data_IF_180651001342
#
_entry.id   IF_180651001342
#
_cell.length_a   1.000
_cell.length_b   1.000
_cell.length_c   1.000
_cell.angle_alpha   90.00
_cell.angle_beta   90.00
_cell.angle_gamma   90.00
#
_symmetry.space_group_name_H-M   'P 1'
#
loop_
_entity.id
_entity.type
_entity.pdbx_description
1 polymer ?
#
# COMPACT_ATOMS: atom_id res chain seq x y z
N UNK A 1 25.44 -48.60 -24.65
CA UNK A 1 25.80 -47.74 -24.68
C UNK A 1 27.01 -47.91 -23.47
N UNK A 2 27.88 -47.29 -24.11
CA UNK A 2 29.26 -47.39 -23.62
C UNK A 2 29.44 -46.26 -22.16
N UNK A 3 30.11 -46.78 -20.92
CA UNK A 3 29.94 -46.31 -19.68
C UNK A 3 30.75 -44.30 -19.97
N UNK A 4 30.73 -44.45 -20.85
CA UNK A 4 31.06 -42.44 -21.35
C UNK A 4 30.33 -41.99 -21.51
N UNK A 5 29.13 -42.32 -21.83
CA UNK A 5 27.84 -41.67 -22.88
C UNK A 5 26.75 -41.89 -21.21
N UNK A 6 26.99 -42.66 -20.37
CA UNK A 6 26.37 -42.31 -19.03
C UNK A 6 27.19 -41.69 -18.38
N UNK A 7 28.22 -41.31 -18.32
CA UNK A 7 29.00 -39.99 -16.98
C UNK A 7 28.52 -38.86 -18.20
N UNK A 8 28.59 -38.23 -19.14
CA UNK A 8 28.14 -37.31 -19.80
C UNK A 8 26.85 -36.78 -19.66
N UNK A 9 25.73 -37.93 -19.96
CA UNK A 9 24.50 -37.76 -19.76
C UNK A 9 24.01 -37.49 -18.40
N UNK A 10 24.85 -38.32 -17.26
CA UNK A 10 24.87 -37.56 -16.26
C UNK A 10 25.21 -36.59 -15.92
N UNK A 11 26.70 -36.03 -16.36
CA UNK A 11 27.30 -34.74 -15.88
C UNK A 11 26.04 -33.44 -16.88
N UNK A 12 25.38 -33.60 -17.69
CA UNK A 12 24.67 -32.67 -18.68
C UNK A 12 23.13 -32.30 -17.13
N UNK A 13 22.14 -34.10 -17.04
CA UNK A 13 21.58 -33.67 -16.24
C UNK A 13 21.56 -33.32 -14.59
N UNK A 14 23.23 -33.38 -14.09
CA UNK A 14 23.41 -32.46 -12.63
C UNK A 14 23.80 -30.70 -13.27
N UNK A 15 23.99 -30.52 -14.38
CA UNK A 15 24.42 -29.10 -15.09
C UNK A 15 22.92 -28.85 -15.14
N UNK A 16 22.06 -29.36 -16.01
CA UNK A 16 21.05 -29.14 -15.97
C UNK A 16 20.04 -29.11 -14.85
N UNK A 17 19.89 -29.45 -13.37
CA UNK A 17 20.01 -29.60 -12.14
C UNK A 17 20.06 -28.42 -11.54
N UNK A 18 21.34 -27.93 -11.71
CA UNK A 18 22.06 -26.76 -11.27
C UNK A 18 21.80 -25.08 -11.56
N UNK A 19 21.33 -25.87 -13.22
CA UNK A 19 20.76 -24.39 -13.97
C UNK A 19 19.50 -24.52 -13.32
N UNK A 20 18.57 -25.69 -12.97
CA UNK A 20 17.34 -25.64 -12.69
C UNK A 20 17.21 -25.17 -11.66
N UNK A 21 17.67 -25.42 -10.73
CA UNK A 21 18.58 -25.01 -9.04
C UNK A 21 18.19 -23.42 -8.79
N UNK A 22 19.45 -22.76 -9.85
CA UNK A 22 19.74 -21.39 -10.00
C UNK A 22 18.72 -20.56 -10.39
N UNK A 23 17.61 -21.42 -11.32
CA UNK A 23 16.28 -20.63 -12.02
C UNK A 23 15.02 -20.25 -10.70
N UNK A 24 15.19 -20.43 -9.13
CA UNK A 24 14.17 -20.58 -8.69
C UNK A 24 14.30 -19.97 -7.47
N UNK A 25 15.08 -19.71 -6.67
CA UNK A 25 15.34 -18.98 -5.53
C UNK A 25 16.35 -17.25 -5.18
N UNK A 26 15.67 -16.56 -6.02
CA UNK A 26 16.04 -15.23 -5.76
C UNK A 26 16.78 -15.09 -4.18
N UNK A 27 18.09 -14.71 -4.03
CA UNK A 27 18.23 -14.32 -2.63
C UNK A 27 17.40 -12.59 -1.48
N UNK A 28 17.97 -12.88 -0.87
CA UNK A 28 17.19 -11.77 -0.10
C UNK A 28 17.22 -10.60 -0.16
N UNK A 29 18.76 -10.29 -0.50
CA UNK A 29 19.60 -9.31 -0.28
C UNK A 29 18.72 -8.65 -1.61
N UNK A 30 18.77 -9.36 -3.11
CA UNK A 30 18.01 -8.78 -4.21
C UNK A 30 16.86 -8.93 -4.29
N UNK A 31 15.68 -9.27 -3.79
CA UNK A 31 14.62 -8.79 -3.26
C UNK A 31 14.76 -7.76 -2.68
N UNK A 32 15.33 -7.16 -2.08
CA UNK A 32 15.42 -5.82 -1.29
C UNK A 32 16.00 -4.88 -2.42
N UNK A 33 17.06 -5.44 -2.59
CA UNK A 33 17.64 -4.38 -4.00
C UNK A 33 16.63 -4.19 -5.32
N UNK A 34 15.93 -5.10 -5.54
CA UNK A 34 14.68 -4.55 -6.50
C UNK A 34 14.37 -3.58 -6.05
N UNK A 35 13.14 -3.92 -4.69
CA UNK A 35 12.82 -3.19 -4.10
C UNK A 35 13.26 -1.50 -3.88
N UNK A 36 14.02 -1.53 -4.00
CA UNK A 36 15.06 -0.15 -3.15
C UNK A 36 15.01 1.05 -5.02
N UNK A 37 15.59 -0.24 -6.04
CA UNK A 37 15.68 0.13 -7.07
C UNK A 37 13.99 1.08 -7.98
N UNK A 38 13.13 0.16 -6.81
CA UNK A 38 11.80 0.34 -7.35
C UNK A 38 11.24 2.11 -6.75
N UNK A 39 11.20 1.80 -5.72
CA UNK A 39 11.04 2.81 -4.80
C UNK A 39 12.27 4.11 -5.18
N UNK A 40 13.33 4.09 -5.62
CA UNK A 40 14.31 5.05 -5.85
C UNK A 40 13.68 5.59 -7.09
N UNK A 41 13.14 4.83 -8.28
CA UNK A 41 12.46 5.15 -9.45
C UNK A 41 11.81 6.34 -9.08
N UNK A 42 10.34 5.59 -7.84
CA UNK A 42 9.40 6.42 -7.18
C UNK A 42 9.41 7.64 -7.09
N UNK A 43 10.32 7.85 -6.20
CA UNK A 43 10.78 9.21 -5.68
C UNK A 43 11.66 9.87 -6.68
N UNK A 44 11.85 9.46 -7.72
CA UNK A 44 12.41 10.29 -8.83
C UNK A 44 11.37 10.83 -9.90
N UNK A 45 10.41 10.00 -9.79
CA UNK A 45 9.33 10.51 -10.31
C UNK A 45 8.68 11.76 -9.69
N UNK A 46 8.61 11.39 -8.16
CA UNK A 46 8.30 12.70 -7.42
C UNK A 46 8.77 13.85 -7.31
N UNK A 47 10.17 13.67 -7.58
CA UNK A 47 11.01 14.73 -7.41
C UNK A 47 10.89 15.69 -8.78
N UNK A 48 10.08 15.48 -9.93
CA UNK A 48 9.45 15.53 -11.13
C UNK A 48 8.28 16.10 -10.74
N UNK A 49 7.67 15.50 -10.16
CA UNK A 49 5.91 15.92 -10.58
C UNK A 49 5.86 16.70 -9.46
N UNK A 50 6.51 16.57 -8.04
CA UNK A 50 5.70 17.79 -6.73
C UNK A 50 5.02 18.27 -6.67
N UNK A 51 5.20 19.67 -7.96
CA UNK A 51 4.19 20.59 -7.96
C UNK A 51 2.53 20.01 -8.34
N UNK A 52 2.46 18.91 -9.36
CA UNK A 52 1.39 18.56 -9.72
C UNK A 52 1.08 17.37 -9.29
N UNK A 53 1.39 16.47 -7.94
CA UNK A 53 0.31 15.45 -7.03
C UNK A 53 -0.29 15.99 -6.59
N UNK A 54 -1.26 15.44 -6.08
CA UNK A 54 -2.60 15.82 -5.31
C UNK A 54 -2.24 15.21 -3.89
N UNK A 55 -3.37 15.06 -3.24
CA UNK A 55 -2.66 14.87 -1.93
C UNK A 55 -3.29 13.61 -1.53
N UNK A 56 -4.09 12.51 -2.21
CA UNK A 56 -3.74 11.40 -2.22
C UNK A 56 -2.73 10.85 -2.65
N UNK A 57 -1.95 11.63 -3.67
CA UNK A 57 -0.48 10.91 -3.97
C UNK A 57 0.54 11.11 -3.07
N UNK A 58 0.44 12.57 -2.33
CA UNK A 58 1.55 13.12 -1.52
C UNK A 58 0.59 12.09 0.04
N UNK A 59 -0.01 11.49 -0.05
CA UNK A 59 -0.71 10.96 1.34
C UNK A 59 0.38 9.54 0.89
N UNK A 60 0.00 8.59 -0.11
CA UNK A 60 0.95 7.71 -0.28
C UNK A 60 2.49 7.47 -0.08
N UNK A 61 2.96 8.94 -0.50
CA UNK A 61 4.72 8.77 -0.81
C UNK A 61 4.87 8.86 1.00
N UNK A 62 3.94 9.77 1.54
CA UNK A 62 3.92 10.44 3.49
C UNK A 62 3.90 8.84 4.11
N UNK A 63 3.46 8.04 3.33
CA UNK A 63 2.73 6.41 4.22
C UNK A 63 4.68 5.59 3.83
N UNK A 64 5.43 5.97 2.13
CA UNK A 64 6.26 5.35 2.73
C UNK A 64 7.36 6.17 3.04
N UNK A 65 7.45 7.42 3.77
CA UNK A 65 7.91 7.98 4.00
C UNK A 65 8.33 7.35 5.74
N UNK A 66 7.09 7.16 6.33
CA UNK A 66 6.72 6.69 7.70
C UNK A 66 7.35 5.16 7.82
N UNK A 67 7.27 4.34 6.48
CA UNK A 67 7.90 3.06 6.13
C UNK A 67 9.21 2.93 5.92
N UNK A 68 10.06 4.18 5.28
CA UNK A 68 11.79 4.24 5.13
C UNK A 68 12.39 4.67 6.38
N UNK A 69 11.76 5.35 7.21
CA UNK A 69 12.04 5.52 8.51
C UNK A 69 12.12 4.58 9.66
N UNK A 70 10.94 3.76 9.40
CA UNK A 70 11.15 2.61 10.41
C UNK A 70 11.90 1.30 9.91
N UNK A 71 12.10 1.45 8.69
CA UNK A 71 13.19 0.39 7.88
C UNK A 71 14.60 0.88 8.23
N UNK A 72 14.97 1.91 8.17
CA UNK A 72 15.95 2.86 8.36
C UNK A 72 16.82 2.41 10.39
N UNK A 73 15.94 2.56 11.06
CA UNK A 73 15.79 2.38 12.44
C UNK A 73 15.38 1.05 13.02
N UNK A 74 14.92 -0.06 12.27
CA UNK A 74 15.07 -1.30 12.04
C UNK A 74 16.30 -2.21 11.58
N UNK A 75 16.97 -1.62 10.84
CA UNK A 75 17.48 -2.60 9.65
C UNK A 75 18.66 -3.15 10.40
N UNK A 76 18.70 -4.72 10.00
CA UNK A 76 20.04 -5.29 10.47
C UNK A 76 21.44 -4.87 10.27
N UNK A 77 22.16 -4.76 11.43
CA UNK A 77 23.62 -5.08 11.27
C UNK A 77 24.43 -5.92 11.09
N UNK A 78 24.14 -7.07 10.25
CA UNK A 78 24.63 -8.04 10.17
C UNK A 78 25.60 -8.24 8.77
N UNK A 79 25.79 -6.95 8.28
CA UNK A 79 27.24 -8.10 7.03
C UNK A 79 27.28 -6.71 6.00
N UNK A 80 28.32 -6.58 5.33
CA UNK A 80 28.90 -5.25 4.65
C UNK A 80 27.49 -4.90 3.46
N UNK A 81 26.83 -5.90 2.82
CA UNK A 81 26.12 -5.34 2.25
C UNK A 81 24.37 -5.48 3.07
N UNK A 82 24.05 -5.53 3.65
CA UNK A 82 22.88 -5.15 4.59
C UNK A 82 23.33 -3.80 5.06
N UNK A 83 24.74 -2.97 5.19
CA UNK A 83 24.61 -2.02 5.59
C UNK A 83 25.16 -1.34 4.22
N UNK A 84 25.32 -1.91 2.90
CA UNK A 84 25.48 -1.12 1.56
C UNK A 84 23.75 -0.58 1.40
N UNK A 85 23.02 -1.92 1.93
CA UNK A 85 21.68 -1.40 1.30
C UNK A 85 20.41 -0.05 2.26
N UNK A 86 21.36 -0.27 3.51
CA UNK A 86 20.91 0.69 4.96
C UNK A 86 20.97 2.18 4.02
N UNK A 87 22.84 2.23 4.10
CA UNK A 87 22.85 3.35 3.22
C UNK A 87 22.55 4.36 2.20
N UNK A 88 21.81 3.22 1.47
CA UNK A 88 20.88 3.21 -0.01
C UNK A 88 19.66 3.62 0.85
N UNK A 89 19.07 3.11 1.45
CA UNK A 89 17.87 3.27 1.84
C UNK A 89 17.58 4.70 2.64
N UNK A 90 18.72 5.41 3.34
CA UNK A 90 19.19 6.69 4.09
C UNK A 90 19.17 7.71 3.10
N UNK A 91 20.29 7.32 1.69
CA UNK A 91 19.98 8.67 0.69
C UNK A 91 18.65 8.47 0.28
N UNK A 92 18.32 7.63 -0.37
CA UNK A 92 16.93 7.48 -0.51
C UNK A 92 15.68 8.42 0.55
N UNK A 93 15.81 7.99 1.83
CA UNK A 93 14.59 8.66 2.45
C UNK A 93 15.09 10.07 2.30
N UNK A 94 16.11 10.89 2.40
CA UNK A 94 16.41 12.11 1.80
C UNK A 94 16.50 13.02 1.29
N UNK A 95 16.00 12.44 -0.34
CA UNK A 95 15.53 13.10 -1.06
C UNK A 95 14.31 12.95 -1.20
N UNK A 96 13.60 11.99 -0.36
CA UNK A 96 11.60 11.67 -0.36
C UNK A 96 11.64 12.59 0.73
N UNK A 97 12.23 13.23 1.67
CA UNK A 97 12.13 14.18 2.45
C UNK A 97 11.81 15.32 2.19
N UNK A 98 12.84 15.88 0.99
CA UNK A 98 12.97 17.15 0.41
C UNK A 98 11.87 17.39 -0.50
N UNK A 99 11.66 16.13 -1.48
CA UNK A 99 10.58 16.12 -2.70
C UNK A 99 9.14 16.55 -1.67
N UNK A 100 8.67 15.86 -0.76
CA UNK A 100 7.40 15.80 0.00
C UNK A 100 7.43 17.01 0.54
N UNK A 101 8.59 17.82 0.67
CA UNK A 101 8.31 19.17 1.75
C UNK A 101 8.16 20.03 0.39
N UNK A 102 7.95 20.22 -1.10
CA UNK A 102 7.71 21.19 -1.79
C UNK A 102 6.38 20.36 -2.27
N UNK A 103 5.85 18.86 -2.57
CA UNK A 103 4.80 18.59 -2.98
C UNK A 103 3.76 19.56 -1.90
N UNK A 104 3.76 19.22 -0.58
CA UNK A 104 3.20 19.77 0.69
C UNK A 104 2.97 21.19 0.17
N UNK A 105 4.22 22.09 0.18
CA UNK A 105 3.72 23.13 0.02
C UNK A 105 3.32 23.82 -1.46
N UNK A 106 3.07 23.01 -2.24
CA UNK A 106 2.44 23.06 -3.69
C UNK A 106 0.80 22.73 -3.25
N UNK A 107 1.00 21.45 -2.86
CA UNK A 107 -0.62 21.12 -2.65
C UNK A 107 -1.14 22.54 -1.71
N UNK A 108 -0.90 22.82 -0.31
CA UNK A 108 -0.82 24.25 0.12
C UNK A 108 -1.70 25.56 -0.98
N UNK A 109 -0.62 25.20 -1.27
CA UNK A 109 -1.53 26.72 -2.39
C UNK A 109 -2.38 26.70 -3.67
N UNK A 110 -2.10 25.16 -3.90
CA UNK A 110 -3.22 24.67 -5.42
C UNK A 110 -4.40 24.38 -4.85
N UNK A 111 -4.74 23.45 -3.51
CA UNK A 111 -5.61 23.22 -3.01
C UNK A 111 -5.95 23.24 -1.31
N UNK A 112 -5.70 24.55 -1.17
CA UNK A 112 -5.53 24.86 0.29
C UNK A 112 -6.92 24.06 1.06
N UNK A 113 -7.90 24.05 0.69
CA UNK A 113 -9.30 23.76 1.02
C UNK A 113 -8.53 22.10 1.56
N UNK A 114 -8.28 21.89 0.59
CA UNK A 114 -8.12 20.31 0.51
C UNK A 114 -7.15 19.47 1.20
N UNK A 115 -5.77 20.45 1.78
CA UNK A 115 -4.66 20.32 2.22
C UNK A 115 -5.16 20.53 3.53
N UNK A 116 -6.29 21.45 4.28
CA UNK A 116 -6.62 21.66 5.30
C UNK A 116 -7.41 20.45 6.13
N UNK A 117 -8.44 19.83 5.13
CA UNK A 117 -9.35 18.93 5.72
C UNK A 117 -8.50 17.43 6.09
N UNK A 118 -7.13 17.63 5.34
CA UNK A 118 -6.31 16.26 5.64
C UNK A 118 -4.95 16.33 5.86
N UNK A 119 -4.36 17.68 6.31
CA UNK A 119 -3.35 18.39 6.75
C UNK A 119 -2.56 16.88 7.54
N UNK A 120 -3.18 16.36 8.69
CA UNK A 120 -2.78 15.46 9.68
C UNK A 120 -2.03 13.90 9.07
N UNK A 121 -2.54 13.77 7.85
CA UNK A 121 -2.15 12.42 7.08
C UNK A 121 -1.01 13.07 6.34
N UNK A 122 -0.24 14.20 5.64
CA UNK A 122 0.40 14.61 5.71
C UNK A 122 1.78 14.81 6.46
N UNK A 123 1.50 14.39 7.47
CA UNK A 123 2.71 13.88 8.93
C UNK A 123 3.07 12.22 9.28
N UNK A 124 4.53 12.18 8.88
CA UNK A 124 4.88 10.39 8.80
C UNK A 124 4.70 9.94 9.91
N UNK A 125 4.54 10.56 11.50
CA UNK A 125 4.64 10.70 12.74
C UNK A 125 3.41 10.00 13.00
N UNK A 126 1.88 10.57 12.04
CA UNK A 126 0.75 10.18 12.19
C UNK A 126 0.65 8.54 11.66
N UNK A 127 1.16 7.94 10.42
CA UNK A 127 1.03 6.68 10.23
C UNK A 127 1.92 5.84 11.08
N UNK A 128 1.30 4.72 11.77
CA UNK A 128 1.70 3.79 13.00
C UNK A 128 2.19 2.38 11.47
N UNK A 129 3.63 2.26 11.77
CA UNK A 129 3.72 1.12 11.38
C UNK A 129 4.21 -0.43 12.08
N UNK A 130 3.29 -1.78 11.69
CA UNK A 130 2.98 -2.35 12.64
C UNK A 130 4.35 -3.02 13.25
N UNK A 131 4.45 -3.65 14.54
CA UNK A 131 5.87 -3.89 14.98
C UNK A 131 5.19 -5.36 14.73
N UNK A 132 4.50 -5.95 14.82
CA UNK A 132 3.67 -7.41 14.93
C UNK A 132 3.10 -7.93 13.63
N UNK A 133 3.13 -9.31 12.90
CA UNK A 133 2.50 -9.42 11.47
C UNK A 133 1.01 -10.52 11.92
N UNK A 134 0.47 -10.32 11.62
CA UNK A 134 -0.85 -11.05 11.70
C UNK A 134 -1.53 -11.94 10.17
N UNK A 135 -1.93 -12.83 9.82
CA UNK A 135 -2.82 -12.68 9.02
C UNK A 135 -4.49 -13.27 8.96
N UNK A 136 -4.88 -12.93 7.90
CA UNK A 136 -6.34 -13.17 7.61
C UNK A 136 -6.61 -14.26 7.42
N UNK A 137 -8.25 -14.02 7.65
CA UNK A 137 -9.19 -15.18 8.38
C UNK A 137 -10.13 -15.33 7.23
N UNK A 138 -9.81 -16.44 6.34
CA UNK A 138 -10.99 -17.06 5.24
C UNK A 138 -12.29 -17.40 5.86
N UNK A 139 -12.87 -17.51 6.88
CA UNK A 139 -13.73 -17.80 7.79
C UNK A 139 -14.85 -16.11 8.07
N UNK A 140 -14.06 -14.84 7.35
CA UNK A 140 -14.43 -13.91 7.88
C UNK A 140 -15.01 -13.35 6.81
N UNK A 141 -15.01 -13.86 5.86
CA UNK A 141 -15.00 -13.57 3.97
C UNK A 141 -16.54 -13.07 4.26
N UNK A 142 -16.95 -12.52 3.22
CA UNK A 142 -18.81 -12.15 3.32
C UNK A 142 -19.25 -13.39 2.43
N UNK A 143 -20.29 -13.87 2.69
CA UNK A 143 -21.23 -14.81 1.62
C UNK A 143 -21.45 -14.05 0.52
N UNK A 144 -21.58 -12.98 0.47
CA UNK A 144 -21.53 -12.29 -0.85
C UNK A 144 -21.60 -10.58 -0.91
N UNK A 145 -21.09 -10.06 -1.58
CA UNK A 145 -20.59 -8.64 -1.79
C UNK A 145 -21.82 -7.91 -2.82
N UNK A 146 -22.13 -7.00 -1.86
CA UNK A 146 -22.78 -5.89 -3.27
C UNK A 146 -21.83 -5.44 -4.54
N UNK A 147 -22.97 -5.65 -5.58
CA UNK A 147 -22.30 -5.08 -6.89
C UNK A 147 -22.08 -3.61 -7.54
N UNK A 148 -22.01 -2.58 -6.83
CA UNK A 148 -21.64 -1.36 -6.52
C UNK A 148 -20.55 -0.86 -5.48
N UNK A 149 -20.31 0.23 -5.43
CA UNK A 149 -20.11 0.88 -4.15
C UNK A 149 -20.81 1.52 -2.95
N UNK A 150 -20.62 1.11 -2.29
CA UNK A 150 -21.90 1.61 -0.72
C UNK A 150 -21.57 3.05 -0.92
N UNK A 151 -20.97 3.94 -1.15
CA UNK A 151 -21.20 5.25 -0.85
C UNK A 151 -20.08 5.79 -1.71
N UNK A 152 -20.44 7.45 -1.81
CA UNK A 152 -19.04 8.43 -2.25
C UNK A 152 -18.17 8.86 -1.43
N UNK A 153 -17.31 9.08 -2.45
CA UNK A 153 -16.24 9.92 -1.78
C UNK A 153 -16.19 11.24 -0.99
N UNK A 154 -17.68 11.96 -1.34
CA UNK A 154 -17.74 12.98 -0.49
C UNK A 154 -18.09 12.63 0.81
N UNK A 155 -19.33 11.31 1.40
CA UNK A 155 -19.17 11.07 2.54
C UNK A 155 -18.55 10.30 3.46
N UNK A 156 -17.12 9.82 2.37
CA UNK A 156 -15.90 9.33 3.54
C UNK A 156 -15.21 9.99 3.86
N UNK A 157 -14.90 11.58 2.75
CA UNK A 157 -13.99 12.25 3.27
C UNK A 157 -15.12 13.17 4.61
N UNK A 158 -16.23 13.58 4.33
CA UNK A 158 -16.72 13.73 5.44
C UNK A 158 -16.57 13.25 7.21
N UNK A 159 -16.80 11.78 7.16
CA UNK A 159 -16.50 10.83 7.77
C UNK A 159 -14.65 11.00 8.69
N UNK A 160 -14.08 10.84 7.41
CA UNK A 160 -12.49 11.39 7.96
C UNK A 160 -12.05 12.35 8.51
N UNK A 161 -12.34 13.74 8.02
CA UNK A 161 -12.43 15.26 8.52
C UNK A 161 -12.97 15.00 9.84
N UNK A 162 -13.87 14.28 10.21
CA UNK A 162 -14.83 14.16 11.30
C UNK A 162 -13.96 13.37 12.66
N UNK A 163 -13.40 12.63 12.34
CA UNK A 163 -11.88 11.56 12.72
C UNK A 163 -10.90 12.64 13.03
N UNK A 164 -10.71 13.16 12.40
CA UNK A 164 -9.26 13.99 12.31
C UNK A 164 -9.18 15.45 12.73
N UNK A 165 -10.71 16.02 13.25
CA UNK A 165 -10.79 17.42 14.02
C UNK A 165 -10.96 18.58 12.91
N UNK A 166 -10.76 18.45 11.50
CA UNK A 166 -10.64 19.29 10.25
C UNK A 166 -11.68 19.94 9.59
N UNK A 167 -12.77 19.20 10.34
CA UNK A 167 -14.05 19.78 9.80
C UNK A 167 -14.21 20.77 9.71
N UNK A 168 -13.63 21.48 10.92
CA UNK A 168 -13.71 23.12 11.05
C UNK A 168 -12.29 23.64 11.28
N UNK A 169 -12.53 24.73 11.52
CA UNK A 169 -10.99 25.64 12.13
C UNK A 169 -11.13 25.12 13.62
N UNK A 170 -10.32 25.05 14.04
CA UNK A 170 -10.26 24.11 15.64
C UNK A 170 -11.36 23.30 15.96
N UNK A 171 -11.81 22.07 14.96
CA UNK A 171 -12.56 21.07 15.08
C UNK A 171 -12.28 20.63 16.01
N UNK A 172 -13.41 19.86 16.86
CA UNK A 172 -13.33 18.29 17.51
C UNK A 172 -13.18 17.51 17.37
N UNK A 173 -11.81 16.76 17.14
CA UNK A 173 -11.74 15.28 16.75
C UNK A 173 -12.20 14.47 17.38
N UNK A 174 -12.21 13.09 16.88
CA UNK A 174 -12.70 12.16 16.85
C UNK A 174 -14.45 11.81 17.44
N UNK A 175 -15.20 12.46 16.16
CA UNK A 175 -16.65 12.42 15.79
C UNK A 175 -16.96 11.28 15.02
N UNK A 176 -17.98 10.42 15.54
CA UNK A 176 -18.82 9.40 14.87
C UNK A 176 -20.19 9.75 14.79
N UNK A 177 -20.42 10.31 14.09
CA UNK A 177 -21.89 10.64 13.43
C UNK A 177 -22.31 8.73 12.63
N UNK A 178 -24.26 8.97 13.40
CA UNK A 178 -24.19 7.85 12.88
C UNK A 178 -24.45 7.50 11.42
N UNK A 179 -24.59 8.65 10.59
CA UNK A 179 -24.18 8.04 9.21
C UNK A 179 -22.91 7.11 8.91
N UNK A 180 -21.62 8.16 9.66
CA UNK A 180 -20.20 7.71 9.29
C UNK A 180 -20.65 6.62 9.90
N UNK A 181 -20.79 5.97 11.51
CA UNK A 181 -20.69 4.46 11.95
C UNK A 181 -21.36 3.55 10.77
N UNK A 182 -22.62 3.75 10.89
CA UNK A 182 -23.55 3.15 9.65
C UNK A 182 -22.96 2.37 8.47
N UNK A 183 -22.65 3.75 8.09
CA UNK A 183 -21.27 3.23 6.58
C UNK A 183 -20.15 3.01 6.91
N UNK A 184 -19.41 3.11 7.35
CA UNK A 184 -17.85 2.41 7.99
C UNK A 184 -18.14 1.40 8.36
N UNK A 185 -19.00 0.90 9.18
CA UNK A 185 -19.24 -0.42 9.83
C UNK A 185 -20.39 -1.37 8.43
N UNK A 186 -20.59 -0.83 7.52
CA UNK A 186 -21.21 -2.09 6.74
C UNK A 186 -20.92 -3.17 5.91
N UNK A 187 -21.28 -4.08 6.32
CA UNK A 187 -20.44 -5.48 5.57
C UNK A 187 -20.98 -5.57 4.28
N UNK A 188 -19.72 -6.01 3.27
CA UNK A 188 -20.57 -6.69 2.07
C UNK A 188 -20.51 -5.54 0.84
N UNK A 189 -19.30 -4.17 1.56
CA UNK A 189 -19.20 -3.39 0.48
C UNK A 189 -17.99 -3.54 -0.53
N UNK A 190 -17.63 -3.61 -1.48
CA UNK A 190 -16.80 -3.76 -2.37
C UNK A 190 -15.90 -2.67 -2.59
N UNK A 191 -14.50 -3.38 -3.48
CA UNK A 191 -13.60 -2.17 -3.70
C UNK A 191 -12.89 -1.21 -2.96
N UNK A 192 -13.28 0.35 -3.57
CA UNK A 192 -12.46 1.22 -3.00
C UNK A 192 -13.94 1.68 -1.38
N UNK A 193 -14.67 0.93 -1.24
CA UNK A 193 -15.82 1.34 -0.35
C UNK A 193 -15.15 0.28 0.91
N UNK A 194 -14.73 -0.81 0.51
CA UNK A 194 -13.88 -1.38 1.52
C UNK A 194 -12.63 -0.86 2.16
N UNK A 195 -11.96 -0.49 1.00
CA UNK A 195 -10.25 0.25 1.58
C UNK A 195 -10.61 1.54 2.18
N UNK A 196 -11.70 2.48 1.49
CA UNK A 196 -11.97 3.40 2.43
C UNK A 196 -12.83 3.08 4.33
N UNK A 197 -13.11 2.07 4.23
CA UNK A 197 -14.00 1.19 5.59
C UNK A 197 -13.11 1.12 6.39
N UNK A 198 -11.59 0.57 6.49
CA UNK A 198 -10.90 -0.02 6.50
C UNK A 198 -9.46 1.47 7.22
N UNK A 199 -9.57 2.06 5.94
CA UNK A 199 -8.82 3.46 6.26
C UNK A 199 -9.31 4.47 7.27
N UNK A 200 -10.92 4.59 7.37
CA UNK A 200 -11.59 5.02 8.77
C UNK A 200 -10.99 4.64 10.20
N UNK A 201 -11.03 2.87 10.30
CA UNK A 201 -10.83 2.35 10.99
C UNK A 201 -9.04 2.93 11.78
N UNK A 202 -7.85 2.19 10.78
CA UNK A 202 -6.66 3.17 10.62
C UNK A 202 -6.44 4.42 11.32
N UNK A 203 -7.32 5.09 10.64
CA UNK A 203 -7.18 6.80 10.91
C UNK A 203 -7.40 7.31 12.69
N UNK A 204 -9.06 6.44 12.55
CA UNK A 204 -9.48 6.43 14.46
C UNK A 204 -8.34 6.00 15.10
N UNK A 205 -7.91 5.09 14.87
CA UNK A 205 -6.80 4.09 15.65
C UNK A 205 -5.75 5.28 16.29
N UNK A 206 -5.15 5.72 14.75
CA UNK A 206 -3.73 6.36 14.72
C UNK A 206 -3.95 7.49 15.24
N UNK A 207 -5.48 8.32 15.44
CA UNK A 207 -5.97 9.73 16.02
C UNK A 207 -6.07 9.37 17.53
N UNK A 208 -6.41 7.94 18.04
CA UNK A 208 -6.36 7.77 19.47
C UNK A 208 -7.92 7.79 19.63
N UNK A 209 -9.07 7.81 18.43
CA UNK A 209 -10.38 7.71 18.81
C UNK A 209 -11.06 5.90 18.74
N UNK A 210 -10.43 5.13 19.40
CA UNK A 210 -10.33 3.46 19.22
C UNK A 210 -11.74 3.50 20.37
N UNK A 211 -12.11 3.92 21.32
CA UNK A 211 -13.25 3.84 22.37
C UNK A 211 -14.77 4.07 21.59
N UNK A 212 -14.24 5.35 20.33
CA UNK A 212 -15.45 6.35 20.25
C UNK A 212 -15.72 5.12 18.45
N UNK A 213 -14.69 4.69 17.88
CA UNK A 213 -15.02 3.28 16.94
C UNK A 213 -15.75 2.21 17.67
N UNK A 214 -17.09 2.34 18.00
CA UNK A 214 -17.84 0.76 18.28
C UNK A 214 -18.20 0.57 17.37
N UNK A 215 -18.85 -0.81 17.27
CA UNK A 215 -19.35 -1.36 15.70
C UNK A 215 -20.46 -0.87 15.72
N UNK A 216 -21.48 -1.40 14.70
CA UNK A 216 -23.12 -1.68 14.40
C UNK A 216 -23.59 -1.31 15.50
N UNK A 217 -24.54 -0.82 16.13
CA UNK A 217 -25.51 -0.71 16.89
C UNK A 217 -26.68 -1.86 17.01
N UNK A 218 -26.28 -2.64 16.02
CA UNK A 218 -26.90 -3.96 15.87
C UNK A 218 -26.91 -4.87 17.06
N UNK A 219 -27.28 -5.82 17.60
CA UNK A 219 -26.79 -6.67 19.20
C UNK A 219 -26.05 -7.41 18.98
N UNK A 220 -26.04 -8.47 17.79
CA UNK A 220 -24.97 -9.42 17.23
C UNK A 220 -24.04 -8.60 16.75
N UNK A 221 -23.50 -6.90 16.72
CA UNK A 221 -22.34 -6.55 16.35
C UNK A 221 -21.58 -5.33 17.28
N UNK A 222 -22.43 -5.38 19.18
CA UNK A 222 -22.52 -4.01 19.49
C UNK A 222 -21.12 -3.98 20.45
N UNK A 223 -20.59 -5.31 20.19
CA UNK A 223 -19.17 -5.90 21.06
C UNK A 223 -18.29 -5.60 20.15
N UNK A 224 -17.89 -5.68 18.74
CA UNK A 224 -16.91 -5.43 17.69
C UNK A 224 -15.77 -3.93 18.10
N UNK A 225 -14.82 -4.69 17.99
CA UNK A 225 -13.67 -3.46 18.28
C UNK A 225 -13.09 -3.14 17.14
N UNK A 226 -12.63 -1.86 16.40
CA UNK A 226 -11.83 -1.50 15.84
C UNK A 226 -11.19 -2.40 15.04
N UNK A 227 -10.21 -3.76 16.02
CA UNK A 227 -9.35 -4.39 15.50
C UNK A 227 -10.07 -5.81 14.41
N UNK A 228 -11.68 -5.94 15.26
CA UNK A 228 -12.16 -6.77 14.64
C UNK A 228 -12.69 -6.48 13.15
N UNK A 229 -13.02 -5.12 12.83
CA UNK A 229 -13.41 -4.71 11.78
C UNK A 229 -12.02 -5.02 10.67
N UNK A 230 -10.90 -4.53 11.37
CA UNK A 230 -9.91 -4.72 10.96
C UNK A 230 -9.64 -5.72 10.14
N UNK A 231 -9.73 -6.89 10.72
CA UNK A 231 -9.70 -8.54 10.80
C UNK A 231 -10.55 -9.08 9.47
N UNK A 232 -11.67 -8.44 9.19
CA UNK A 232 -13.19 -8.82 8.41
C UNK A 232 -12.59 -8.49 7.70
N UNK A 233 -12.09 -6.71 7.32
CA UNK A 233 -12.00 -6.03 6.24
C UNK A 233 -10.91 -6.57 5.07
N UNK A 234 -9.46 -6.71 6.30
CA UNK A 234 -8.71 -7.34 5.50
C UNK A 234 -8.53 -8.57 4.52
N UNK A 235 -9.55 -9.12 5.79
CA UNK A 235 -9.76 -10.54 4.89
C UNK A 235 -10.88 -11.40 3.76
N UNK A 236 -11.91 -10.13 3.47
CA UNK A 236 -12.32 -10.03 2.16
C UNK A 236 -11.58 -9.01 1.39
N UNK A 237 -10.41 -8.20 1.89
CA UNK A 237 -9.65 -7.85 0.68
C UNK A 237 -8.54 -8.82 0.39
N UNK A 238 -8.51 -9.37 1.22
CA UNK A 238 -7.04 -11.09 0.22
C UNK A 238 -8.17 -11.90 -0.45
N UNK A 239 -9.61 -12.20 -0.13
CA UNK A 239 -10.19 -13.03 -1.15
C UNK A 239 -10.15 -11.78 -2.12
N UNK A 240 -10.60 -10.68 -2.45
CA UNK A 240 -10.46 -9.49 -3.40
C UNK A 240 -9.57 -10.13 -4.44
N UNK A 241 -8.67 -9.85 -3.38
CA UNK A 241 -6.87 -9.86 -4.35
C UNK A 241 -6.82 -11.15 -4.90
N UNK A 242 -7.22 -12.48 -3.73
CA UNK A 242 -6.89 -13.81 -4.56
C UNK A 242 -7.87 -13.68 -5.76
N UNK A 243 -9.22 -12.98 -6.10
CA UNK A 243 -9.85 -13.43 -7.08
C UNK A 243 -9.17 -12.21 -8.28
N UNK A 244 -8.95 -11.75 -8.28
CA UNK A 244 -8.72 -10.67 -9.34
C UNK A 244 -7.08 -11.37 -9.92
N UNK A 245 -6.11 -11.86 -9.36
CA UNK A 245 -5.16 -12.70 -9.76
C UNK A 245 -5.61 -14.17 -10.53
N UNK A 246 -6.78 -15.10 -10.06
CA UNK A 246 -7.19 -15.97 -10.74
C UNK A 246 -7.81 -15.34 -12.10
N UNK A 247 -8.84 -14.22 -11.84
CA UNK A 247 -9.74 -13.82 -13.10
C UNK A 247 -8.44 -13.03 -14.20
N UNK A 248 -7.67 -12.41 -13.73
CA UNK A 248 -5.86 -12.14 -14.94
C UNK A 248 -6.28 -10.73 -14.05
N UNK A 249 -4.93 -10.27 -13.61
CA UNK A 249 -4.41 -8.57 -12.72
C UNK A 249 -4.63 -7.75 -14.26
N UNK A 250 -5.29 -6.72 -14.61
CA UNK A 250 -5.49 -5.80 -15.31
C UNK A 250 -5.54 -4.57 -14.77
N UNK A 251 -5.02 -3.70 -16.08
CA UNK A 251 -4.52 -2.31 -15.25
C UNK A 251 -6.12 -1.35 -14.59
N UNK A 252 -7.42 -1.91 -14.81
CA UNK A 252 -8.01 -1.62 -14.53
C UNK A 252 -8.54 -1.89 -13.07
N UNK A 253 -8.00 -3.18 -12.61
CA UNK A 253 -8.05 -3.99 -11.05
C UNK A 253 -6.41 -3.75 -10.53
N UNK A 254 -5.76 -2.80 -11.20
CA UNK A 254 -4.41 -2.70 -11.00
C UNK A 254 -4.26 -2.10 -9.69
N UNK A 255 -5.23 -0.90 -9.44
CA UNK A 255 -5.09 0.01 -8.47
C UNK A 255 -5.54 -0.63 -7.17
N UNK A 256 -6.79 -0.77 -7.34
CA UNK A 256 -7.57 -1.24 -6.30
C UNK A 256 -6.78 -2.74 -5.48
N UNK A 257 -6.38 -3.72 -6.51
CA UNK A 257 -5.08 -4.73 -6.13
C UNK A 257 -4.04 -4.31 -5.21
N UNK A 258 -3.00 -3.06 -5.56
CA UNK A 258 -1.93 -2.66 -4.66
C UNK A 258 -2.84 -1.69 -3.52
N UNK A 259 -3.98 -1.02 -3.61
CA UNK A 259 -4.55 -0.14 -2.87
C UNK A 259 -4.65 -1.45 -1.51
N UNK A 260 -5.32 -2.28 -1.40
CA UNK A 260 -5.75 -3.50 -0.40
C UNK A 260 -4.33 -3.80 0.35
N UNK A 261 -2.87 -4.27 -0.59
CA UNK A 261 -2.03 -4.32 -0.40
C UNK A 261 -1.25 -3.30 0.93
N UNK A 262 -1.36 -1.98 0.27
CA UNK A 262 -1.05 -1.20 1.38
C UNK A 262 -1.66 -0.87 2.02
N UNK A 263 -2.70 -0.91 2.30
CA UNK A 263 -3.70 -0.47 3.52
C UNK A 263 -3.28 -1.43 4.51
N UNK A 264 -3.41 -3.32 4.51
CA UNK A 264 -3.82 -4.10 5.14
C UNK A 264 -2.12 -4.41 5.61
N UNK A 265 -1.45 -4.46 4.83
CA UNK A 265 0.03 -4.35 5.33
C UNK A 265 0.27 -3.59 6.53
N UNK A 266 -0.12 -2.24 6.09
CA UNK A 266 -0.18 -1.05 6.88
C UNK A 266 -0.63 -1.43 8.18
N UNK A 267 -2.03 -2.53 7.91
CA UNK A 267 -2.89 -2.86 9.09
C UNK A 267 -2.24 -3.81 9.84
N UNK A 268 -1.05 -4.54 9.56
CA UNK A 268 0.10 -5.69 9.60
C UNK A 268 -0.47 -7.02 9.41
N UNK A 269 -1.13 -7.24 8.03
CA UNK A 269 -1.52 -8.40 7.61
C UNK A 269 0.02 -8.88 6.77
N UNK A 270 0.55 -9.74 7.20
CA UNK A 270 1.59 -9.82 6.30
C UNK A 270 1.40 -11.05 5.25
N UNK A 271 0.27 -11.65 5.22
CA UNK A 271 0.07 -12.30 3.88
C UNK A 271 -0.06 -11.55 2.51
N UNK A 272 -0.65 -10.61 2.77
CA UNK A 272 -0.32 -9.16 1.44
C UNK A 272 0.88 -9.50 0.83
N UNK A 273 2.27 -9.55 1.85
CA UNK A 273 3.19 -9.68 1.26
C UNK A 273 3.72 -10.69 0.03
N UNK A 274 2.88 -11.05 -0.97
CA UNK A 274 3.45 -12.49 -1.58
C UNK A 274 4.16 -12.20 -2.53
N UNK A 275 5.24 -13.11 -2.54
CA UNK A 275 6.16 -12.85 -3.10
C UNK A 275 5.91 -12.46 -4.91
N UNK A 276 5.17 -13.05 -5.30
CA UNK A 276 4.46 -13.43 -6.75
C UNK A 276 3.72 -12.34 -7.31
N UNK A 277 3.02 -11.49 -6.26
CA UNK A 277 2.32 -10.12 -6.09
C UNK A 277 3.07 -9.35 -6.14
N UNK A 278 4.33 -9.20 -5.66
CA UNK A 278 5.72 -8.11 -5.43
C UNK A 278 6.38 -8.30 -7.11
N UNK A 279 6.34 -9.36 -7.65
CA UNK A 279 6.68 -9.40 -9.03
C UNK A 279 6.08 -8.87 -10.43
N UNK A 280 4.47 -8.44 -9.73
CA UNK A 280 3.62 -8.01 -10.31
C UNK A 280 3.78 -6.43 -10.19
N UNK A 281 3.88 -6.19 -9.33
CA UNK A 281 4.03 -4.95 -8.78
C UNK A 281 5.04 -4.09 -9.45
N UNK A 282 6.37 -5.14 -9.19
CA UNK A 282 7.85 -4.11 -10.23
C UNK A 282 7.29 -4.55 -11.02
N UNK A 283 6.95 -5.27 -12.24
CA UNK A 283 6.72 -4.96 -13.31
C UNK A 283 5.92 -4.02 -13.77
N UNK A 284 4.78 -3.41 -13.55
CA UNK A 284 4.06 -2.34 -13.66
C UNK A 284 4.45 -1.36 -14.01
N UNK A 285 5.57 -1.08 -13.01
CA UNK A 285 6.24 0.30 -13.43
C UNK A 285 7.01 0.55 -14.42
N UNK A 286 6.42 1.50 -15.03
CA UNK A 286 7.33 2.31 -15.96
C UNK A 286 8.98 2.57 -15.37
N UNK A 287 9.45 2.31 -16.58
CA UNK A 287 11.44 2.51 -15.93
C UNK A 287 12.07 3.60 -16.15
N UNK A 288 11.26 4.53 -17.42
CA UNK A 288 11.91 5.64 -17.33
C UNK A 288 11.16 6.73 -16.64
N UNK A 289 10.07 6.84 -16.78
CA UNK A 289 9.34 7.94 -15.54
C UNK A 289 9.57 7.19 -14.36
N UNK A 290 9.12 6.32 -14.20
CA UNK A 290 9.43 6.07 -12.32
C UNK A 290 7.53 5.74 -11.97
N UNK A 291 6.88 5.92 -12.60
CA UNK A 291 5.68 6.10 -12.11
C UNK A 291 4.55 4.49 -12.70
N UNK A 292 3.76 4.46 -11.90
CA UNK A 292 2.74 3.63 -12.23
C UNK A 292 1.23 3.96 -12.53
N UNK A 293 0.58 2.61 -13.09
CA UNK A 293 -0.39 3.20 -14.24
C UNK A 293 -0.62 4.11 -14.91
N UNK A 294 0.57 3.89 -15.62
CA UNK A 294 0.85 4.94 -17.52
C UNK A 294 -0.10 4.40 -18.00
N UNK A 295 -1.56 5.24 -18.65
CA UNK A 295 -1.73 5.01 -19.89
C UNK A 295 -1.79 5.59 -20.99
N UNK A 296 -0.70 4.37 -21.75
CA UNK A 296 -0.03 4.64 -22.99
C UNK A 296 -1.03 5.57 -24.01
N UNK A 297 -2.73 5.24 -23.97
CA UNK A 297 -3.82 5.11 -24.87
C UNK A 297 -4.26 7.17 -24.56
N UNK A 298 -3.86 7.08 -23.44
CA UNK A 298 -4.47 8.90 -23.41
C UNK A 298 -3.91 9.94 -23.97
N UNK A 299 -2.45 9.40 -23.98
CA UNK A 299 -1.12 10.24 -25.17
C UNK A 299 -1.78 10.06 -26.55
N UNK A 300 -2.96 9.99 -26.90
CA UNK A 300 -3.29 9.65 -28.35
C UNK A 300 -4.82 9.98 -28.21
N UNK A 301 -5.73 9.95 -27.31
CA UNK A 301 -6.95 10.54 -27.32
C UNK A 301 -7.21 11.39 -25.70
N UNK A 302 -7.19 12.30 -25.98
CA UNK A 302 -7.97 13.54 -24.79
C UNK A 302 -9.65 13.38 -25.51
N UNK A 303 -10.42 12.07 -25.27
CA UNK A 303 -11.76 12.58 -24.98
C UNK A 303 -12.45 12.01 -23.76
N UNK A 304 -13.54 12.15 -23.23
CA UNK A 304 -13.82 12.24 -21.98
C UNK A 304 -14.96 11.57 -21.14
N UNK A 305 -15.16 10.17 -21.35
CA UNK A 305 -15.75 9.28 -20.86
C UNK A 305 -15.66 8.21 -20.41
N UNK A 306 -14.37 7.60 -19.41
CA UNK A 306 -13.98 6.67 -18.57
C UNK A 306 -13.99 7.45 -16.98
N UNK A 307 -14.73 6.73 -16.26
CA UNK A 307 -15.38 6.64 -14.87
C UNK A 307 -14.10 7.37 -14.28
N UNK A 308 -14.11 9.01 -14.18
CA UNK A 308 -13.27 9.55 -13.58
C UNK A 308 -13.35 9.06 -12.03
N UNK A 309 -12.20 8.37 -11.04
CA UNK A 309 -12.04 8.15 -9.79
C UNK A 309 -11.93 9.84 -9.73
N UNK A 310 -12.50 10.48 -8.65
CA UNK A 310 -12.63 11.65 -9.15
C UNK A 310 -11.49 12.82 -8.21
N UNK A 311 -10.69 12.19 -8.25
CA UNK A 311 -9.05 12.95 -7.30
C UNK A 311 -7.99 12.08 -8.42
N UNK A 312 -7.99 10.67 -8.96
CA UNK A 312 -7.38 10.30 -9.97
C UNK A 312 -6.52 11.59 -10.24
N UNK A 313 -4.97 11.70 -10.39
CA UNK A 313 -4.79 13.15 -11.37
C UNK A 313 -3.56 12.04 -11.97
N UNK A 314 -4.26 12.06 -13.81
CA UNK A 314 -3.30 11.88 -14.79
C UNK A 314 -1.90 12.91 -15.27
N UNK A 315 -1.22 12.70 -15.00
CA UNK A 315 -0.13 13.53 -15.36
C UNK A 315 0.13 13.87 -16.86
N UNK A 316 0.49 14.99 -17.05
CA UNK A 316 1.45 15.10 -18.59
C UNK A 316 1.88 14.36 -19.24
N UNK A 317 2.51 13.17 -18.44
CA UNK A 317 3.14 11.85 -19.05
C UNK A 317 2.56 10.82 -19.01
N UNK A 318 1.07 10.70 -18.82
CA UNK A 318 0.64 10.20 -18.51
C UNK A 318 0.32 8.80 -17.68
N UNK A 319 1.11 9.74 -16.19
CA UNK A 319 1.20 8.59 -15.18
C UNK A 319 0.56 8.80 -13.99
N UNK A 320 0.02 8.05 -13.50
CA UNK A 320 -0.84 8.24 -12.42
C UNK A 320 -0.14 8.66 -11.71
N UNK A 321 -0.76 10.02 -10.34
CA UNK A 321 -0.53 10.36 -9.47
C UNK A 321 -0.98 9.36 -8.05
N UNK A 322 -1.76 9.06 -8.13
CA UNK A 322 -2.50 7.89 -7.06
C UNK A 322 -1.95 6.27 -6.66
N UNK A 323 -2.05 5.97 -8.19
CA UNK A 323 -1.23 4.77 -8.14
C UNK A 323 -0.22 4.34 -8.56
N UNK A 324 0.54 5.61 -8.54
CA UNK A 324 2.17 5.78 -8.08
C UNK A 324 2.38 6.01 -6.92
N UNK A 325 1.71 6.53 -5.96
CA UNK A 325 1.65 6.52 -4.31
C UNK A 325 1.31 5.14 -3.72
N UNK A 326 0.41 4.61 -4.19
CA UNK A 326 -0.05 3.43 -3.51
C UNK A 326 0.58 2.70 -3.90
N UNK A 327 1.11 2.40 -5.06
CA UNK A 327 2.29 1.53 -5.15
C UNK A 327 3.70 1.68 -4.33
N UNK A 328 4.01 2.64 -4.54
CA UNK A 328 5.46 2.92 -3.62
C UNK A 328 5.42 2.78 -1.70
N UNK A 329 3.98 2.98 -1.70
CA UNK A 329 4.05 2.93 -0.28
C UNK A 329 3.53 1.21 -0.11
N UNK A 330 3.22 0.81 -0.72
CA UNK A 330 3.08 -0.83 -0.72
C UNK A 330 4.51 -1.36 -0.84
N UNK A 331 5.41 -1.15 -1.20
CA UNK A 331 6.87 -1.34 -2.11
C UNK A 331 7.25 -0.62 -0.19
N UNK A 332 7.34 0.17 0.75
CA UNK A 332 7.81 0.39 1.50
C UNK A 332 7.19 -0.68 2.93
N UNK A 333 5.91 -1.34 2.47
CA UNK A 333 5.60 -2.55 3.62
C UNK A 333 6.45 -3.95 3.02
N UNK A 334 6.43 -4.27 2.09
CA UNK A 334 7.18 -5.10 1.47
C UNK A 334 8.91 -4.62 2.08
N UNK A 335 9.46 -3.76 2.07
CA UNK A 335 10.67 -3.63 2.62
C UNK A 335 11.02 -3.88 3.78
N UNK A 336 9.90 -3.24 4.84
CA UNK A 336 9.66 -3.98 6.21
C UNK A 336 9.70 -5.49 6.80
N UNK A 337 8.79 -6.07 5.60
CA UNK A 337 8.67 -7.37 5.78
C UNK A 337 9.52 -7.81 5.54
N UNK A 338 10.33 -7.77 4.66
CA UNK A 338 11.72 -8.65 4.26
C UNK A 338 13.01 -7.64 5.00
N UNK A 339 12.70 -6.88 6.13
CA UNK A 339 13.82 -6.60 6.85
C UNK A 339 13.42 -7.46 8.21
N UNK A 340 12.68 -7.65 8.49
CA UNK A 340 11.96 -8.22 9.91
C UNK A 340 12.05 -9.69 9.35
N UNK A 341 11.70 -10.59 8.35
CA UNK A 341 12.44 -12.20 8.84
C UNK A 341 14.05 -12.28 8.64
N UNK A 342 14.44 -10.71 8.14
CA UNK A 342 16.27 -11.63 8.67
C UNK A 342 16.53 -11.44 9.84
N UNK A 343 15.89 -10.55 11.07
CA UNK A 343 16.03 -10.82 12.02
C UNK A 343 15.27 -12.26 12.73
N UNK A 344 16.09 -13.05 12.31
CA UNK A 344 16.09 -14.44 13.03
C UNK A 344 15.35 -14.27 14.80
N UNK A 345 15.74 -13.29 15.24
CA UNK A 345 15.62 -13.61 16.83
C UNK A 345 13.74 -13.40 16.79
N UNK A 346 13.26 -12.12 15.78
CA UNK A 346 11.70 -12.35 16.03
C UNK A 346 10.82 -13.21 15.49
N UNK A 347 11.14 -14.25 15.03
CA UNK A 347 10.43 -15.27 14.74
C UNK A 347 9.74 -16.05 16.02
N UNK A 348 8.20 -15.66 15.94
CA UNK A 348 7.56 -16.69 16.60
C UNK A 348 7.80 -18.12 16.47
N UNK A 349 8.52 -18.78 17.56
CA UNK A 349 8.79 -20.04 17.30
C UNK A 349 7.39 -20.68 17.20
N UNK A 350 7.02 -20.75 15.95
CA UNK A 350 5.71 -21.84 15.66
C UNK A 350 5.49 -23.10 16.77
#
# INVERSE_FOLDING_TARGET
MTAEKMRAAGLRLATALVLLSAAACRTRAEVIDDVLGSLSRGVSFLERQHDHINLDGAVGFVMLQAELKEAVRTWPHTDPVSWAQRTTTVALLKRLDLSLDKAVAALKQNDPKYYREFEPLLTWTFWLIPQGWHSTDPSLVYPSTITTECYDEQLSDKCLTLLLGTWKMNGTPCIVTKPCRDTMTRFGCPHYSLSHQLLYFMIGRMRGCNNLLKGDMRASRVNMTEQNYQEIFCSNMMKANQDIVRDGLTEQTADIFIENILICGLSGFSDFHKADWLQHILRMQDLEVGCFGRDHELLEQLQPHRRVKRREKILTDGCSSHMTAVAVGALGGYLNFYLTEQDITKRPLS
#
